data_IF_598227450792
#
_entry.id   IF_598227450792
#
_cell.length_a   1.000
_cell.length_b   1.000
_cell.length_c   1.000
_cell.angle_alpha   90.00
_cell.angle_beta   90.00
_cell.angle_gamma   90.00
#
_symmetry.space_group_name_H-M   'P 1'
#
loop_
_entity.id
_entity.type
_entity.pdbx_description
1 polymer ?
#
# COMPACT_ATOMS: atom_id res chain seq x y z
N UNK A 1 -21.12 3.90 -14.15
CA UNK A 1 -20.80 3.05 -13.35
C UNK A 1 -19.86 2.41 -12.26
N UNK A 2 -19.94 2.34 -10.90
CA UNK A 2 -18.56 2.48 -10.04
C UNK A 2 -18.35 0.35 -9.96
N UNK A 3 -17.05 0.71 -10.52
CA UNK A 3 -16.61 -0.78 -9.69
C UNK A 3 -15.44 -0.89 -8.64
N UNK A 4 -15.73 -1.32 -7.56
CA UNK A 4 -14.99 -1.66 -6.03
C UNK A 4 -14.58 -3.12 -6.02
N UNK A 5 -12.80 -3.13 -5.48
CA UNK A 5 -12.57 -4.29 -5.29
C UNK A 5 -12.66 -4.56 -3.76
N UNK A 6 -13.76 -5.76 -3.17
CA UNK A 6 -14.42 -6.43 -2.49
C UNK A 6 -14.18 -7.59 -2.04
N UNK A 7 -13.45 -8.62 -0.93
CA UNK A 7 -13.08 -9.28 -0.25
C UNK A 7 -12.35 -10.19 -1.50
N UNK A 8 -11.24 -10.00 -2.18
CA UNK A 8 -10.28 -10.23 -3.25
C UNK A 8 -11.19 -10.26 -4.57
N UNK A 9 -12.18 -9.36 -4.79
CA UNK A 9 -13.29 -9.80 -6.41
C UNK A 9 -13.45 -8.17 -6.43
N UNK A 10 -13.46 -8.19 -8.20
CA UNK A 10 -14.19 -6.77 -8.17
C UNK A 10 -15.87 -7.26 -8.50
N UNK A 11 -16.29 -6.10 -7.83
CA UNK A 11 -17.34 -6.09 -7.87
C UNK A 11 -17.97 -4.59 -8.52
N UNK A 12 -19.11 -4.85 -8.84
CA UNK A 12 -20.13 -3.90 -9.22
C UNK A 12 -20.77 -3.11 -8.43
N UNK A 13 -20.81 -1.88 -7.70
CA UNK A 13 -21.82 -0.86 -7.23
C UNK A 13 -23.26 -1.28 -7.43
N UNK A 14 -24.52 -1.76 -7.01
CA UNK A 14 -25.59 -1.84 -7.72
C UNK A 14 -26.33 -0.46 -6.82
N UNK A 15 -26.40 -0.25 -5.42
CA UNK A 15 -27.06 0.72 -5.27
C UNK A 15 -26.25 1.56 -4.10
N UNK A 16 -26.77 3.09 -3.42
CA UNK A 16 -25.85 3.32 -2.23
C UNK A 16 -26.73 4.04 -1.93
N UNK A 17 -26.85 3.51 -0.62
CA UNK A 17 -28.00 4.50 0.51
C UNK A 17 -27.69 4.50 1.86
N UNK A 18 -28.35 5.33 2.27
CA UNK A 18 -28.18 6.06 4.36
C UNK A 18 -29.17 5.79 4.60
N UNK A 19 -28.95 4.97 5.87
CA UNK A 19 -29.92 4.47 7.08
C UNK A 19 -29.09 5.04 8.29
N UNK A 20 -29.65 5.68 9.04
CA UNK A 20 -29.52 6.47 10.52
C UNK A 20 -28.23 7.29 10.01
N UNK A 21 -27.94 7.75 9.74
CA UNK A 21 -26.64 8.71 9.06
C UNK A 21 -25.19 8.24 8.95
N UNK A 22 -25.64 6.35 8.40
CA UNK A 22 -23.91 5.45 7.76
C UNK A 22 -24.90 4.78 6.42
N UNK A 23 -23.68 5.26 6.06
CA UNK A 23 -23.81 4.81 4.12
C UNK A 23 -23.83 3.46 4.18
N UNK A 24 -24.58 2.93 3.33
CA UNK A 24 -24.40 1.24 2.66
C UNK A 24 -23.94 1.40 1.17
N UNK A 25 -23.87 0.23 1.10
CA UNK A 25 -23.83 0.10 -1.01
C UNK A 25 -24.42 -1.74 -1.11
N UNK A 26 -24.96 -1.72 -2.06
CA UNK A 26 -25.25 -3.47 -2.40
C UNK A 26 -23.84 -3.91 -3.45
N UNK A 27 -23.69 -4.54 -3.33
CA UNK A 27 -22.71 -4.87 -4.88
C UNK A 27 -23.05 -5.79 -5.24
N UNK A 28 -22.80 -6.46 -6.68
CA UNK A 28 -22.99 -7.20 -7.40
C UNK A 28 -21.60 -7.60 -7.82
N UNK A 29 -21.26 -9.33 -7.59
CA UNK A 29 -19.61 -9.87 -8.46
C UNK A 29 -19.81 -10.21 -9.76
N UNK A 30 -18.85 -9.36 -10.43
CA UNK A 30 -18.98 -9.45 -12.18
C UNK A 30 -18.36 -11.03 -12.59
N UNK A 31 -17.78 -11.99 -11.52
CA UNK A 31 -17.48 -13.19 -12.11
C UNK A 31 -18.38 -14.19 -11.45
N UNK A 32 -18.58 -13.81 -10.30
CA UNK A 32 -19.98 -15.38 -10.05
C UNK A 32 -21.05 -15.19 -9.42
N UNK A 33 -21.95 -13.63 -9.79
CA UNK A 33 -23.56 -13.27 -10.02
C UNK A 33 -23.54 -13.01 -8.70
N UNK A 34 -22.53 -12.67 -7.27
CA UNK A 34 -22.94 -12.82 -5.90
C UNK A 34 -23.21 -11.58 -5.74
N UNK A 35 -24.41 -11.73 -4.76
CA UNK A 35 -25.07 -10.27 -4.35
C UNK A 35 -24.50 -10.12 -2.89
N UNK A 36 -23.70 -8.85 -2.70
CA UNK A 36 -23.68 -8.65 -1.31
C UNK A 36 -24.72 -6.98 -1.18
N UNK A 37 -25.60 -7.21 0.19
CA UNK A 37 -26.56 -6.14 0.21
C UNK A 37 -25.80 -5.37 1.82
N UNK A 38 -26.04 -4.06 1.68
CA UNK A 38 -26.14 -3.23 3.32
C UNK A 38 -24.48 -3.53 3.44
N UNK A 39 -23.45 -3.19 2.53
CA UNK A 39 -22.21 -3.15 2.84
C UNK A 39 -22.17 -2.11 3.71
N UNK A 40 -21.28 -1.60 4.46
CA UNK A 40 -20.94 -0.09 4.97
C UNK A 40 -20.21 -0.10 4.26
N UNK A 41 -20.28 1.84 3.69
CA UNK A 41 -19.43 1.99 2.84
C UNK A 41 -17.78 2.00 3.82
N UNK A 42 -17.44 2.19 5.08
CA UNK A 42 -16.18 2.67 5.91
C UNK A 42 -15.65 1.18 5.60
N UNK A 43 -15.89 -0.39 5.84
CA UNK A 43 -15.41 -1.45 5.26
C UNK A 43 -14.89 -1.71 3.46
N UNK A 44 -15.77 -1.00 3.06
CA UNK A 44 -14.74 -0.87 1.38
C UNK A 44 -13.87 0.40 1.47
N UNK A 45 -14.06 0.96 2.27
CA UNK A 45 -12.50 2.14 1.68
C UNK A 45 -11.41 1.91 2.77
N UNK A 46 -11.72 1.20 3.88
CA UNK A 46 -10.51 0.08 4.02
C UNK A 46 -9.80 -0.65 3.49
N UNK A 47 -10.88 -1.95 3.33
CA UNK A 47 -10.32 -2.79 2.01
C UNK A 47 -9.50 -2.09 0.68
N UNK A 48 -10.20 -1.42 0.42
CA UNK A 48 -9.32 -0.44 -0.96
C UNK A 48 -7.67 0.26 -0.11
N UNK A 49 -7.65 0.93 1.24
CA UNK A 49 -6.46 1.19 1.39
C UNK A 49 -5.50 0.54 1.67
N UNK A 50 -5.77 -1.10 2.51
CA UNK A 50 -5.87 -2.24 2.44
C UNK A 50 -4.67 -2.66 1.25
N UNK A 51 -5.41 -3.16 -0.11
CA UNK A 51 -5.03 -3.62 -0.73
C UNK A 51 -4.43 -2.52 -1.75
N UNK A 52 -4.79 -1.66 -1.84
CA UNK A 52 -3.75 -0.33 -2.26
C UNK A 52 -2.50 -0.49 -2.03
N UNK A 53 -2.07 -0.45 -0.75
CA UNK A 53 -1.06 -1.10 0.17
C UNK A 53 -0.24 -1.79 -0.11
N UNK A 54 -1.37 -3.42 -0.78
CA UNK A 54 -0.69 -4.19 -1.51
C UNK A 54 -0.34 -4.37 -2.69
N UNK A 55 -0.62 -4.19 -3.42
CA UNK A 55 -0.07 -4.15 -4.86
C UNK A 55 0.17 -2.94 -5.47
N UNK A 56 1.13 -2.16 -4.79
CA UNK A 56 2.36 -1.83 -5.77
C UNK A 56 3.76 -2.60 -5.55
N UNK A 57 4.44 -3.24 -7.07
CA UNK A 57 5.29 -3.96 -6.97
C UNK A 57 6.27 -3.86 -5.53
N UNK A 58 6.61 -5.23 -4.83
CA UNK A 58 7.17 -5.09 -3.81
C UNK A 58 8.94 -5.14 -3.75
N UNK A 59 9.10 -3.33 -4.17
CA UNK A 59 10.76 -3.14 -4.68
C UNK A 59 11.52 -3.67 -3.54
N UNK A 60 12.18 -4.58 -3.41
CA UNK A 60 12.95 -4.79 -2.42
C UNK A 60 13.97 -3.06 -2.34
N UNK A 61 14.37 -2.89 -1.05
CA UNK A 61 15.26 -1.55 -0.99
C UNK A 61 16.29 -2.25 -0.27
N UNK A 62 17.55 -1.71 -0.67
CA UNK A 62 18.99 -2.12 -0.15
C UNK A 62 19.74 -1.07 0.58
N UNK A 63 19.69 -1.74 1.74
CA UNK A 63 20.38 -0.72 2.35
C UNK A 63 21.99 -0.83 2.87
N UNK A 64 23.34 -0.56 1.68
CA UNK A 64 24.58 -0.81 2.45
C UNK A 64 24.94 -0.15 2.93
N UNK A 65 25.99 -0.58 4.01
CA UNK A 65 26.85 0.62 4.62
C UNK A 65 28.25 0.94 4.18
N UNK A 66 28.67 1.27 5.02
CA UNK A 66 30.27 1.73 4.80
C UNK A 66 31.34 0.33 4.91
N UNK A 67 30.62 -0.63 5.84
CA UNK A 67 31.53 -1.68 5.77
C UNK A 67 31.19 -2.88 4.87
N UNK A 68 30.15 -2.43 3.59
CA UNK A 68 29.63 -3.43 2.98
C UNK A 68 28.40 -4.38 3.71
N UNK A 69 27.77 -4.34 4.65
CA UNK A 69 27.08 -4.90 5.55
C UNK A 69 25.19 -4.51 4.33
N UNK A 70 24.36 -5.57 4.03
CA UNK A 70 23.52 -5.24 3.33
C UNK A 70 22.31 -5.73 4.50
N UNK A 71 20.96 -4.53 4.06
CA UNK A 71 20.27 -4.58 5.14
C UNK A 71 18.78 -4.77 3.51
N UNK A 72 18.18 -5.99 2.83
CA UNK A 72 17.08 -5.73 1.97
C UNK A 72 15.61 -5.87 2.76
N UNK A 73 15.18 -4.85 2.42
CA UNK A 73 14.03 -4.37 3.00
C UNK A 73 12.94 -4.18 2.05
N UNK A 74 11.41 -4.69 2.69
CA UNK A 74 10.47 -4.28 1.06
C UNK A 74 10.21 -3.05 1.47
N UNK A 75 10.16 -2.21 0.39
CA UNK A 75 9.86 -0.73 0.36
C UNK A 75 8.05 -0.76 0.85
N UNK A 76 7.73 0.59 1.60
CA UNK A 76 6.80 0.33 2.32
C UNK A 76 6.19 -0.59 3.46
N UNK A 77 7.27 -1.68 3.71
CA UNK A 77 6.91 -2.17 5.29
C UNK A 77 7.05 -2.06 6.52
N UNK A 78 6.26 -2.36 7.53
CA UNK A 78 6.73 -2.17 8.37
C UNK A 78 8.16 -2.41 9.37
N UNK A 79 8.98 -2.84 8.72
CA UNK A 79 10.19 -3.18 8.88
C UNK A 79 11.24 -2.22 8.06
N UNK A 80 10.85 -1.70 6.98
CA UNK A 80 11.19 -0.98 6.43
C UNK A 80 11.09 0.79 7.00
N UNK A 81 9.50 0.96 7.05
CA UNK A 81 9.75 2.37 8.36
C UNK A 81 10.22 2.30 9.84
N UNK A 82 10.61 0.88 10.10
CA UNK A 82 11.11 0.94 11.45
C UNK A 82 12.66 1.37 11.04
N UNK A 83 13.14 0.77 10.29
CA UNK A 83 14.53 0.47 9.73
C UNK A 83 15.11 2.12 9.54
N UNK A 84 14.17 2.94 8.70
CA UNK A 84 14.55 4.30 8.33
C UNK A 84 14.22 5.32 9.74
N UNK A 85 13.40 5.06 10.74
CA UNK A 85 13.24 5.57 12.21
C UNK A 85 14.38 5.21 12.51
N UNK A 86 14.79 4.02 13.52
CA UNK A 86 16.04 3.60 13.61
C UNK A 86 17.02 4.05 13.79
N UNK A 87 17.51 4.27 11.90
CA UNK A 87 18.44 4.98 11.46
C UNK A 87 18.66 6.39 11.11
N UNK A 88 17.12 7.13 11.76
CA UNK A 88 17.08 8.34 11.07
C UNK A 88 17.29 8.83 9.91
N UNK A 89 16.62 8.21 9.11
CA UNK A 89 16.98 8.12 7.76
C UNK A 89 15.81 8.84 7.41
N UNK A 90 15.39 9.86 6.13
CA UNK A 90 14.27 10.74 5.68
C UNK A 90 14.08 9.92 4.59
N UNK A 91 12.63 9.48 4.44
CA UNK A 91 11.95 9.08 3.60
C UNK A 91 12.66 9.68 1.83
N UNK A 92 12.54 11.53 2.37
CA UNK A 92 12.62 12.34 1.03
C UNK A 92 13.92 12.11 0.11
N UNK A 93 15.23 11.93 1.56
CA UNK A 93 16.17 11.60 1.20
C UNK A 93 16.94 10.32 0.53
N UNK A 94 16.63 9.21 1.16
CA UNK A 94 15.83 7.63 0.35
C UNK A 94 15.47 7.81 -1.29
N UNK A 95 14.56 8.67 -1.37
CA UNK A 95 13.53 8.92 -3.02
C UNK A 95 14.54 9.53 -3.92
N UNK A 96 15.66 10.39 -3.10
CA UNK A 96 16.91 11.09 -3.59
C UNK A 96 17.95 10.20 -4.04
N UNK A 97 18.42 9.02 -3.50
CA UNK A 97 19.13 8.00 -3.24
C UNK A 97 18.96 6.71 -4.77
N UNK A 98 17.62 6.76 -4.68
CA UNK A 98 16.74 5.24 -5.23
C UNK A 98 16.42 6.71 -6.73
N UNK A 99 16.44 7.75 -7.13
CA UNK A 99 16.61 8.21 -8.14
C UNK A 99 17.93 8.15 -8.99
N UNK A 100 19.15 8.21 -7.78
CA UNK A 100 20.59 8.20 -8.02
C UNK A 100 21.17 9.71 -7.87
N UNK A 101 19.89 10.52 -7.61
CA UNK A 101 20.46 11.96 -7.30
C UNK A 101 21.83 12.12 -6.36
N UNK A 102 21.37 11.44 -5.15
CA UNK A 102 22.31 11.45 -3.99
C UNK A 102 22.91 10.21 -3.94
N UNK A 103 24.17 9.61 -3.64
CA UNK A 103 24.90 8.58 -3.49
C UNK A 103 25.03 8.06 -2.93
N UNK A 104 24.64 8.75 -1.48
CA UNK A 104 24.47 7.80 -0.08
C UNK A 104 23.54 9.36 0.88
N UNK A 105 22.72 8.29 2.04
CA UNK A 105 22.23 9.04 2.62
C UNK A 105 22.50 8.64 4.07
N UNK A 106 23.07 9.32 4.99
CA UNK A 106 23.66 9.07 6.55
C UNK A 106 24.22 7.77 6.44
N UNK A 107 25.40 7.47 6.00
CA UNK A 107 26.18 6.57 5.88
C UNK A 107 25.83 5.40 4.87
N UNK A 108 24.63 5.30 4.58
CA UNK A 108 24.05 4.26 3.81
C UNK A 108 23.94 4.25 2.00
N UNK A 109 24.41 3.64 1.26
CA UNK A 109 23.99 3.43 0.07
C UNK A 109 22.67 2.71 -0.83
N UNK A 110 21.87 3.46 -0.99
CA UNK A 110 20.26 2.83 -1.18
C UNK A 110 20.21 2.60 -2.64
N UNK A 111 20.02 1.52 -2.68
CA UNK A 111 19.44 1.04 -4.06
C UNK A 111 18.11 -0.04 -4.17
N UNK A 112 17.73 0.08 -5.10
CA UNK A 112 16.63 -0.51 -5.27
C UNK A 112 16.97 -2.23 -6.10
N UNK A 113 16.41 -3.14 -6.10
CA UNK A 113 16.89 -4.38 -6.66
C UNK A 113 15.27 -4.81 -7.34
#
# INVERSE_FOLDING_TARGET
MRFIDYNGQKVRITRTYEVNGKQFMDLKGLNNGKEYRSVPVHKIERAETVRKQKIQDAKTVVFEDKHGNKTELVFGTGAYVAFIKKHGLNQAAIDNCLKGLTKTHKGFKVYMK
#
